data_IF_908554405364
#
_entry.id   IF_908554405364
#
_cell.length_a   1.000
_cell.length_b   1.000
_cell.length_c   1.000
_cell.angle_alpha   90.00
_cell.angle_beta   90.00
_cell.angle_gamma   90.00
#
_symmetry.space_group_name_H-M   'P 1'
#
loop_
_entity.id
_entity.type
_entity.pdbx_description
1 polymer ?
#
# COMPACT_ATOMS: atom_id res chain seq x y z
N UNK A 1 2.49 -8.56 -17.48
CA UNK A 1 2.38 -7.32 -17.45
C UNK A 1 1.69 -6.36 -16.43
N UNK A 2 0.09 -6.07 -16.94
CA UNK A 2 -0.72 -5.65 -16.46
C UNK A 2 -1.21 -6.52 -14.98
N UNK A 3 -1.55 -7.80 -15.59
CA UNK A 3 -1.78 -8.58 -14.95
C UNK A 3 -1.23 -9.18 -13.72
N UNK A 4 0.45 -8.81 -13.48
CA UNK A 4 1.46 -8.85 -12.35
C UNK A 4 1.39 -7.74 -11.59
N UNK A 5 1.22 -6.64 -11.83
CA UNK A 5 0.59 -5.38 -11.14
C UNK A 5 -0.92 -6.02 -10.28
N UNK A 6 -1.59 -6.32 -10.96
CA UNK A 6 -3.12 -6.75 -10.20
C UNK A 6 -2.72 -7.58 -9.12
N UNK A 7 -2.06 -8.81 -9.74
CA UNK A 7 -1.75 -10.01 -8.57
C UNK A 7 -0.79 -9.30 -7.52
N UNK A 8 0.33 -8.36 -7.81
CA UNK A 8 0.94 -7.80 -6.78
C UNK A 8 0.12 -6.64 -5.65
N UNK A 9 -0.87 -6.22 -6.78
CA UNK A 9 -1.51 -5.12 -5.76
C UNK A 9 -2.26 -5.52 -4.75
N UNK A 10 -2.93 -7.03 -5.22
CA UNK A 10 -3.64 -7.46 -4.59
C UNK A 10 -3.03 -7.97 -3.16
N UNK A 11 -1.96 -8.83 -3.23
CA UNK A 11 -1.59 -9.69 -2.34
C UNK A 11 -0.90 -8.56 -1.37
N UNK A 12 -0.43 -7.39 -1.98
CA UNK A 12 -0.28 -5.94 -0.63
C UNK A 12 -1.17 -5.80 -0.24
N UNK A 13 -2.55 -5.39 -0.75
CA UNK A 13 -3.65 -5.26 0.07
C UNK A 13 -4.48 -6.36 0.90
N UNK A 14 -4.01 -7.74 0.50
CA UNK A 14 -4.26 -8.72 1.49
C UNK A 14 -2.93 -8.86 2.59
N UNK A 15 -2.19 -8.40 2.13
CA UNK A 15 -0.78 -8.36 3.51
C UNK A 15 -1.51 -7.29 4.43
N UNK A 16 -1.41 -6.16 3.86
CA UNK A 16 -2.13 -4.76 4.42
C UNK A 16 -3.10 -5.12 5.26
N UNK A 17 -4.62 -5.88 4.90
CA UNK A 17 -5.41 -6.76 5.67
C UNK A 17 -5.09 -7.09 6.78
N UNK A 18 -4.01 -8.20 6.66
CA UNK A 18 -3.71 -9.13 7.78
C UNK A 18 -3.18 -8.50 8.49
N UNK A 19 -2.32 -7.26 8.59
CA UNK A 19 -1.44 -6.40 9.21
C UNK A 19 -2.35 -5.78 10.49
N UNK A 20 -3.73 -5.09 9.29
CA UNK A 20 -4.64 -4.62 9.87
C UNK A 20 -4.99 -4.97 10.94
N UNK A 21 -5.42 -6.49 10.61
CA UNK A 21 -6.32 -7.84 11.83
C UNK A 21 -5.40 -8.00 13.11
N UNK A 22 -4.19 -8.12 12.67
CA UNK A 22 -3.05 -8.14 13.85
C UNK A 22 -2.63 -6.94 14.18
N UNK A 23 -3.17 -5.46 14.13
CA UNK A 23 -2.98 -4.64 15.03
C UNK A 23 -4.02 -4.37 15.68
N UNK A 24 -5.32 -4.85 15.24
CA UNK A 24 -6.78 -5.05 16.17
C UNK A 24 -6.76 -6.10 17.12
N UNK A 25 -6.16 -7.08 17.14
CA UNK A 25 -6.02 -8.00 17.77
C UNK A 25 -4.96 -7.61 19.34
N UNK A 26 -3.54 -7.24 18.21
CA UNK A 26 -2.74 -6.23 19.53
C UNK A 26 -3.43 -5.55 20.34
N UNK A 27 -4.36 -4.62 19.87
CA UNK A 27 -4.95 -3.22 20.48
C UNK A 27 -6.00 -4.28 21.66
N UNK A 28 -7.01 -5.12 20.86
CA UNK A 28 -7.70 -5.76 22.11
C UNK A 28 -7.34 -6.08 23.40
N UNK A 29 -5.77 -6.93 23.14
CA UNK A 29 -4.86 -7.62 23.98
C UNK A 29 -4.25 -6.39 25.33
N UNK A 30 -3.94 -5.21 24.77
CA UNK A 30 -3.46 -3.71 25.49
C UNK A 30 -5.00 -3.40 26.37
N UNK A 31 -5.66 -3.60 25.48
CA UNK A 31 -7.45 -3.14 26.27
C UNK A 31 -7.73 -4.38 27.37
N UNK A 32 -7.73 -5.67 26.83
CA UNK A 32 -7.55 -6.65 28.09
C UNK A 32 -6.31 -6.50 29.33
N UNK A 33 -5.32 -5.80 29.18
CA UNK A 33 -4.50 -5.64 30.14
C UNK A 33 -4.93 -4.40 31.21
N UNK A 34 -5.11 -3.29 30.40
CA UNK A 34 -5.54 -2.37 30.95
C UNK A 34 -6.62 -2.65 31.86
N UNK A 35 -7.71 -3.46 31.68
CA UNK A 35 -9.20 -3.61 32.24
C UNK A 35 -8.76 -4.64 33.29
N UNK A 36 -7.87 -5.37 33.23
CA UNK A 36 -7.22 -6.51 34.36
C UNK A 36 -6.46 -5.60 34.94
N UNK A 37 -5.54 -4.59 34.68
CA UNK A 37 -5.17 -3.49 35.71
C UNK A 37 -5.86 -2.70 36.39
N UNK A 38 -7.26 -2.50 36.18
CA UNK A 38 -7.78 -1.38 36.50
C UNK A 38 -8.93 -2.59 38.11
N UNK A 39 -9.30 -3.62 37.14
CA UNK A 39 -9.73 -5.28 38.70
C UNK A 39 -8.62 -4.86 39.53
N UNK A 40 -7.86 -4.91 39.23
CA UNK A 40 -6.55 -5.60 40.06
C UNK A 40 -6.54 -4.09 40.89
N UNK A 41 -6.68 -2.93 40.96
CA UNK A 41 -6.48 -1.55 41.48
C UNK A 41 -8.02 -2.02 42.82
N UNK A 42 -8.98 -2.24 41.99
CA UNK A 42 -10.43 -2.08 42.48
C UNK A 42 -10.05 -3.15 43.61
N UNK A 43 -10.03 -4.31 43.25
CA UNK A 43 -9.75 -5.43 44.02
C UNK A 43 -8.69 -5.14 45.59
N UNK A 44 -7.47 -4.34 45.35
CA UNK A 44 -7.14 -3.87 46.21
C UNK A 44 -7.36 -2.84 47.46
N UNK A 45 -8.01 -1.64 46.78
CA UNK A 45 -9.05 -0.73 47.00
C UNK A 45 -9.95 -1.51 48.38
N UNK A 46 -10.50 -2.79 47.59
CA UNK A 46 -11.52 -3.19 48.50
C UNK A 46 -10.82 -4.39 49.62
N UNK A 47 -9.41 -4.16 49.49
CA UNK A 47 -8.86 -5.38 51.05
C UNK A 47 -8.69 -6.54 50.14
N UNK A 48 -9.12 -6.63 49.01
CA UNK A 48 -9.03 -8.59 48.49
C UNK A 48 -7.94 -8.75 47.60
N UNK A 49 -6.94 -9.20 48.58
CA UNK A 49 -5.20 -9.10 47.62
C UNK A 49 -5.46 -10.21 47.40
N UNK A 50 -5.95 -11.38 47.36
CA UNK A 50 -5.84 -12.55 46.61
C UNK A 50 -6.80 -12.45 45.25
N UNK A 51 -7.73 -12.08 45.12
CA UNK A 51 -8.36 -11.57 43.85
C UNK A 51 -7.46 -10.71 43.11
N UNK A 52 -6.54 -9.48 43.68
CA UNK A 52 -5.46 -8.31 43.15
C UNK A 52 -4.43 -9.80 42.19
N UNK A 53 -4.08 -10.73 42.98
CA UNK A 53 -3.27 -11.28 43.04
C UNK A 53 -3.46 -12.00 41.09
N UNK A 54 -4.64 -13.00 41.31
CA UNK A 54 -5.22 -13.19 40.33
C UNK A 54 -5.05 -12.18 38.88
N UNK A 55 -5.65 -10.92 38.95
CA UNK A 55 -6.18 -9.95 38.27
C UNK A 55 -4.82 -9.96 37.67
N UNK A 56 -3.79 -10.06 38.47
CA UNK A 56 -2.25 -9.35 38.05
C UNK A 56 -1.92 -10.75 37.31
N UNK A 57 -1.95 -12.10 37.40
CA UNK A 57 -1.49 -13.05 37.01
C UNK A 57 -1.87 -13.03 35.39
N UNK A 58 -3.15 -13.25 35.21
CA UNK A 58 -3.95 -13.66 34.56
C UNK A 58 -3.15 -11.46 33.59
N UNK A 59 -3.62 -10.76 33.78
CA UNK A 59 -3.15 -9.59 33.24
C UNK A 59 -0.96 -9.64 32.80
N UNK A 60 -0.73 -10.72 33.35
CA UNK A 60 0.91 -11.28 32.78
C UNK A 60 0.70 -12.33 31.47
N UNK A 61 0.09 -13.09 31.22
CA UNK A 61 -0.45 -13.84 30.19
C UNK A 61 -0.61 -12.63 29.39
N UNK A 62 -1.76 -12.06 29.29
CA UNK A 62 -2.25 -10.92 28.45
C UNK A 62 -0.72 -10.17 27.76
N UNK A 63 -0.55 -9.67 28.64
CA UNK A 63 0.98 -8.40 28.53
C UNK A 63 2.23 -9.76 27.33
N UNK A 64 2.15 -10.83 27.32
CA UNK A 64 3.48 -12.12 26.98
C UNK A 64 2.29 -12.33 25.57
N UNK A 65 1.06 -12.23 25.80
CA UNK A 65 0.14 -12.41 24.29
C UNK A 65 -0.02 -11.21 23.18
N UNK A 66 0.44 -10.06 23.90
CA UNK A 66 0.60 -8.69 23.45
C UNK A 66 1.89 -8.57 22.91
N UNK A 67 3.05 -9.18 23.69
CA UNK A 67 4.18 -9.30 22.51
C UNK A 67 4.60 -9.94 21.77
N UNK A 68 4.28 -11.10 21.63
CA UNK A 68 4.02 -11.69 20.80
C UNK A 68 3.12 -11.42 19.61
N UNK A 69 2.33 -10.67 19.95
CA UNK A 69 1.49 -10.43 18.65
C UNK A 69 2.60 -9.20 17.90
N UNK A 70 3.36 -8.40 18.65
CA UNK A 70 3.78 -7.08 18.13
C UNK A 70 4.91 -7.69 17.70
N UNK A 71 5.63 -8.90 17.66
CA UNK A 71 6.95 -9.47 17.36
C UNK A 71 5.91 -9.92 15.81
N UNK A 72 4.55 -11.10 15.78
CA UNK A 72 4.35 -11.19 14.67
C UNK A 72 4.00 -9.76 13.73
N UNK A 73 3.80 -8.52 14.32
CA UNK A 73 3.80 -7.02 13.43
C UNK A 73 4.68 -6.59 13.11
N UNK A 74 5.76 -6.79 13.55
CA UNK A 74 7.26 -5.97 13.05
C UNK A 74 7.76 -6.66 12.22
N UNK A 75 7.49 -8.19 12.25
CA UNK A 75 7.47 -9.61 10.84
C UNK A 75 6.88 -8.80 9.82
N UNK A 76 5.71 -9.21 9.92
CA UNK A 76 4.55 -8.58 8.71
C UNK A 76 4.79 -7.15 8.47
N UNK A 77 5.26 -6.28 8.83
CA UNK A 77 5.39 -4.93 8.73
C UNK A 77 7.02 -4.55 7.58
N UNK A 78 7.92 -5.31 8.04
CA UNK A 78 9.53 -5.82 6.72
C UNK A 78 8.24 -6.33 5.59
N UNK A 79 7.27 -7.32 5.85
CA UNK A 79 7.30 -8.50 4.72
C UNK A 79 6.29 -6.76 3.62
N UNK A 80 5.34 -6.03 4.24
CA UNK A 80 4.73 -4.75 3.48
C UNK A 80 5.74 -4.33 3.03
N UNK A 81 6.88 -3.64 3.79
CA UNK A 81 7.54 -2.82 2.93
C UNK A 81 8.14 -3.09 1.79
N UNK A 82 8.71 -4.65 1.90
CA UNK A 82 9.53 -5.02 0.19
C UNK A 82 8.30 -5.22 -0.45
N UNK A 83 7.43 -5.52 -0.42
CA UNK A 83 6.36 -6.15 -1.07
C UNK A 83 5.84 -4.70 -1.65
N UNK A 84 5.63 -3.34 -1.15
CA UNK A 84 5.31 -1.96 -1.20
C UNK A 84 6.42 -1.51 -1.95
N UNK A 85 7.20 -1.65 -1.96
CA UNK A 85 8.92 -1.03 -2.30
C UNK A 85 8.93 -1.82 -3.97
N UNK A 86 8.76 -3.15 -4.02
CA UNK A 86 8.97 -4.12 -5.07
C UNK A 86 7.56 -3.68 -6.44
N UNK A 87 6.50 -3.32 -5.92
CA UNK A 87 5.26 -2.72 -6.66
C UNK A 87 5.40 -1.68 -6.94
N UNK A 88 6.06 -0.60 -6.09
CA UNK A 88 6.75 1.01 -6.65
C UNK A 88 7.25 0.79 -7.59
N UNK A 89 8.34 0.00 -7.64
CA UNK A 89 9.40 -0.58 -8.53
C UNK A 89 9.43 -0.91 -9.80
N UNK A 90 8.18 -1.89 -10.41
CA UNK A 90 7.38 -2.43 -11.37
C UNK A 90 6.35 -1.30 -11.89
N UNK A 91 5.95 -0.45 -11.16
CA UNK A 91 5.20 0.65 -11.57
C UNK A 91 6.11 1.52 -12.79
N UNK A 92 7.29 2.20 -11.48
CA UNK A 92 7.87 2.47 -12.22
C UNK A 92 8.65 2.29 -14.05
N UNK A 93 8.62 1.04 -13.72
CA UNK A 93 9.42 0.74 -15.03
C UNK A 93 8.01 0.39 -15.97
N UNK A 94 6.86 0.08 -15.23
CA UNK A 94 5.75 0.16 -16.47
C UNK A 94 5.69 1.56 -17.24
N UNK A 95 5.65 2.46 -16.09
CA UNK A 95 5.26 3.69 -16.80
C UNK A 95 6.17 4.46 -17.50
N UNK A 96 8.13 4.13 -17.42
CA UNK A 96 8.83 4.19 -18.42
C UNK A 96 8.79 3.61 -19.55
N UNK A 97 8.36 2.55 -19.56
CA UNK A 97 7.86 1.25 -20.91
C UNK A 97 6.65 1.77 -21.71
N UNK A 98 5.84 2.49 -21.21
CA UNK A 98 4.49 3.17 -21.85
C UNK A 98 5.12 4.34 -22.47
N UNK A 99 6.17 5.08 -21.52
CA UNK A 99 6.37 6.90 -22.58
C UNK A 99 7.52 6.72 -23.40
N UNK A 100 8.00 5.27 -23.60
CA UNK A 100 8.82 5.38 -24.36
C UNK A 100 8.41 4.60 -25.56
N UNK A 101 7.09 3.46 -25.51
CA UNK A 101 6.14 3.17 -26.24
C UNK A 101 5.44 4.41 -27.13
N UNK A 102 4.77 5.29 -25.79
CA UNK A 102 3.74 6.73 -26.22
C UNK A 102 4.60 7.65 -27.26
N UNK A 103 5.95 7.73 -27.37
CA UNK A 103 6.95 8.66 -28.03
C UNK A 103 7.29 7.89 -29.15
N UNK A 104 7.50 6.76 -29.44
CA UNK A 104 7.50 6.14 -30.73
C UNK A 104 6.20 6.18 -31.71
N UNK A 105 5.00 6.02 -30.79
CA UNK A 105 3.87 6.11 -31.57
C UNK A 105 3.69 7.66 -32.17
N UNK A 106 3.85 8.50 -31.22
CA UNK A 106 3.99 10.03 -31.86
C UNK A 106 4.56 10.27 -32.98
N UNK A 107 5.70 10.00 -33.01
CA UNK A 107 6.93 9.66 -33.97
C UNK A 107 6.55 9.31 -34.87
N UNK A 108 5.69 8.41 -35.47
CA UNK A 108 4.97 7.57 -36.57
C UNK A 108 3.74 8.51 -36.75
N UNK A 109 3.34 8.81 -35.97
CA UNK A 109 2.17 9.60 -36.14
C UNK A 109 2.75 11.07 -37.39
N UNK A 110 3.41 12.03 -36.57
CA UNK A 110 4.26 12.84 -37.12
C UNK A 110 4.91 12.64 -38.96
N UNK A 111 5.38 11.38 -38.60
CA UNK A 111 5.89 11.00 -39.88
C UNK A 111 4.68 10.63 -40.86
N UNK A 112 3.79 9.97 -40.22
CA UNK A 112 2.53 10.35 -41.49
C UNK A 112 2.15 11.46 -41.69
N UNK A 113 1.51 12.24 -40.89
CA UNK A 113 1.23 13.80 -41.13
C UNK A 113 1.97 14.72 -41.88
N UNK A 114 3.09 14.60 -41.64
CA UNK A 114 4.32 15.22 -42.48
C UNK A 114 4.06 15.76 -43.83
N UNK A 115 4.37 14.83 -44.77
CA UNK A 115 4.03 14.79 -46.34
C UNK A 115 2.54 15.53 -46.27
N UNK A 116 1.39 15.07 -45.79
CA UNK A 116 -0.15 15.78 -45.77
C UNK A 116 0.17 17.45 -45.29
N UNK A 117 0.52 17.63 -44.48
CA UNK A 117 0.82 19.54 -44.28
C UNK A 117 1.79 19.81 -45.40
N UNK A 118 2.93 19.02 -46.03
CA UNK A 118 3.63 19.56 -47.17
C UNK A 118 2.47 19.94 -48.56
N UNK A 119 1.66 18.66 -48.68
CA UNK A 119 1.06 19.06 -50.16
C UNK A 119 -0.39 19.48 -49.63
N UNK A 120 -1.02 20.26 -48.40
CA UNK A 120 -1.68 21.11 -47.99
C UNK A 120 -1.16 22.67 -48.27
N UNK A 121 0.27 23.03 -48.15
CA UNK A 121 0.91 23.99 -48.03
C UNK A 121 1.21 24.15 -49.27
N UNK A 122 1.72 23.39 -50.14
CA UNK A 122 1.95 23.77 -51.46
C UNK A 122 1.00 24.15 -52.51
N UNK A 123 -0.12 23.34 -51.86
CA UNK A 123 -1.87 23.45 -52.60
C UNK A 123 -1.91 25.05 -52.81
N UNK A 124 -2.01 25.11 -51.21
CA UNK A 124 -2.42 26.84 -50.94
C UNK A 124 -1.83 27.76 -51.56
N UNK A 125 -0.22 27.70 -51.73
CA UNK A 125 0.68 28.76 -52.31
C UNK A 125 0.09 28.39 -54.31
N UNK A 126 0.34 27.35 -54.62
CA UNK A 126 -0.40 27.23 -55.90
C UNK A 126 -1.41 27.92 -56.22
N UNK A 127 -2.59 28.06 -55.32
CA UNK A 127 -3.90 28.25 -55.46
C UNK A 127 -3.88 30.13 -55.50
N UNK A 128 -3.19 30.75 -54.55
CA UNK A 128 -2.65 31.83 -54.80
C UNK A 128 -1.94 32.43 -55.55
N UNK A 129 -0.90 31.73 -56.08
CA UNK A 129 0.11 32.10 -57.39
C UNK A 129 -0.98 32.02 -58.98
N UNK A 130 -1.87 31.31 -58.62
CA UNK A 130 -2.99 31.07 -60.26
C UNK A 130 -3.95 31.91 -60.55
N UNK A 131 -4.24 32.80 -58.91
CA UNK A 131 -5.67 34.09 -58.84
C UNK A 131 -4.76 35.31 -59.14
N UNK A 132 -4.02 35.67 -59.15
CA UNK A 132 -3.64 36.80 -58.91
C UNK A 132 -3.00 37.20 -60.73
#
# INVERSE_FOLDING_TARGET
MNDDLIKMRQATAQVLASQKRLENKYKAAEQADADWYRRAQLALQKGEEDLAREALKRRKSYAENASSLKAQLDQQKSVVENLVSNTRLLESKIAEAKQKKDTLKARAQSAKYAPFIHWFCFGAYYFIVLFM
#
